data_IF_070288304884
#
_entry.id   IF_070288304884
#
_cell.length_a   1.000
_cell.length_b   1.000
_cell.length_c   1.000
_cell.angle_alpha   90.00
_cell.angle_beta   90.00
_cell.angle_gamma   90.00
#
_symmetry.space_group_name_H-M   'P 1'
#
loop_
_entity.id
_entity.type
_entity.pdbx_description
1 polymer ?
#
# COMPACT_ATOMS: atom_id res chain seq x y z
N UNK A 1 -17.04 3.97 -3.89
CA UNK A 1 -16.37 5.04 -3.32
C UNK A 1 -16.61 5.40 -1.84
N UNK A 2 -16.01 5.36 -0.93
CA UNK A 2 -16.14 5.77 0.55
C UNK A 2 -16.43 7.25 0.57
N UNK A 3 -17.25 8.00 1.36
CA UNK A 3 -16.97 9.34 1.52
C UNK A 3 -15.82 9.92 2.53
N UNK A 4 -14.80 10.96 2.24
CA UNK A 4 -14.04 11.48 2.90
C UNK A 4 -12.52 10.30 2.56
N UNK A 5 -13.04 9.75 2.19
CA UNK A 5 -11.84 8.72 1.81
C UNK A 5 -11.02 9.06 0.01
N UNK A 6 -9.57 9.53 -0.14
CA UNK A 6 -9.13 9.57 -1.01
C UNK A 6 -9.37 8.38 -2.42
N UNK A 7 -9.92 8.72 -3.42
CA UNK A 7 -10.21 7.71 -4.21
C UNK A 7 -9.19 6.91 -5.29
N UNK A 8 -7.48 7.91 -4.93
CA UNK A 8 -6.24 7.10 -5.28
C UNK A 8 -6.32 5.72 -4.19
N UNK A 9 -6.67 5.88 -3.02
CA UNK A 9 -6.45 4.49 -2.21
C UNK A 9 -7.24 3.35 -2.76
N UNK A 10 -6.77 2.38 -3.01
CA UNK A 10 -6.97 1.05 -3.40
C UNK A 10 -7.72 0.35 -2.17
N UNK A 11 -8.92 -0.54 -2.10
CA UNK A 11 -8.93 -1.06 -1.38
C UNK A 11 -8.04 -1.69 0.12
N UNK A 12 -7.38 -2.36 -0.60
CA UNK A 12 -6.13 -3.23 0.11
C UNK A 12 -5.31 -2.24 0.34
N UNK A 13 -5.06 -1.34 -0.18
CA UNK A 13 -4.00 -0.38 0.53
C UNK A 13 -4.60 0.45 1.66
N UNK A 14 -5.81 0.57 1.32
CA UNK A 14 -7.06 1.20 2.95
C UNK A 14 -6.47 0.32 4.01
N UNK A 15 -7.03 -0.71 4.21
CA UNK A 15 -6.61 -2.24 4.78
C UNK A 15 -5.19 -2.61 5.47
N UNK A 16 -4.57 -2.28 4.62
CA UNK A 16 -3.02 -2.21 5.53
C UNK A 16 -2.69 -1.05 5.97
N UNK A 17 -3.22 -0.18 5.54
CA UNK A 17 -2.61 0.92 6.44
C UNK A 17 -3.51 1.44 8.07
N UNK A 18 -4.91 0.71 7.81
CA UNK A 18 -5.50 0.78 8.89
C UNK A 18 -4.96 -0.70 10.43
N UNK A 19 -4.70 -1.85 9.25
CA UNK A 19 -3.66 -2.84 10.38
C UNK A 19 -2.29 -2.21 11.42
N UNK A 20 -1.58 -1.78 10.20
CA UNK A 20 -0.78 -1.05 10.79
C UNK A 20 -0.60 0.07 11.60
N UNK A 21 0.24 -1.18 13.12
CA UNK A 21 0.53 -0.53 14.22
C UNK A 21 1.61 0.56 14.47
N UNK A 22 1.51 1.19 15.81
CA UNK A 22 2.85 2.17 16.06
C UNK A 22 4.31 1.11 15.98
N UNK A 23 4.94 2.26 14.93
CA UNK A 23 6.42 1.29 14.62
C UNK A 23 6.02 0.70 13.39
N UNK A 24 5.19 0.03 12.58
CA UNK A 24 4.81 -0.48 11.51
C UNK A 24 5.59 0.45 10.26
N UNK A 25 6.05 -0.29 9.07
CA UNK A 25 6.57 0.68 8.16
C UNK A 25 6.07 0.09 6.58
N UNK A 26 6.26 1.64 5.96
CA UNK A 26 5.58 0.86 4.65
C UNK A 26 6.65 1.79 3.67
N UNK A 27 6.66 0.74 2.53
CA UNK A 27 7.63 1.24 1.46
C UNK A 27 6.77 1.14 0.36
N UNK A 28 6.86 2.61 -0.32
CA UNK A 28 6.54 3.58 -1.77
C UNK A 28 7.65 3.15 -2.76
N UNK A 29 7.36 2.01 -3.58
CA UNK A 29 8.64 2.09 -4.34
C UNK A 29 8.12 2.38 -5.64
N UNK A 30 9.04 2.65 -6.30
CA UNK A 30 8.79 3.32 -8.03
C UNK A 30 9.01 1.63 -8.46
N UNK A 31 8.16 1.68 -10.07
CA UNK A 31 7.97 0.56 -10.86
C UNK A 31 9.80 -0.26 -11.16
N UNK A 32 10.44 0.37 -10.74
CA UNK A 32 12.29 -0.49 -10.90
C UNK A 32 12.38 -0.76 -9.25
N UNK A 33 11.63 -0.45 -8.60
CA UNK A 33 11.63 -1.05 -7.04
C UNK A 33 11.28 -2.61 -7.07
N UNK A 34 12.29 -3.78 -6.44
CA UNK A 34 12.15 -4.97 -6.75
C UNK A 34 11.11 -5.59 -5.47
N UNK A 35 10.26 -4.56 -5.29
CA UNK A 35 8.88 -5.41 -4.22
C UNK A 35 8.60 -6.96 -4.23
N UNK A 36 8.62 -7.10 -5.08
CA UNK A 36 8.09 -8.88 -5.16
C UNK A 36 9.37 -9.87 -4.60
N UNK A 37 10.46 -9.34 -4.74
CA UNK A 37 12.07 -10.18 -3.87
C UNK A 37 11.54 -9.65 -2.90
N UNK A 38 11.40 -8.63 -2.13
CA UNK A 38 11.50 -8.09 -0.71
C UNK A 38 10.01 -8.34 0.35
N UNK A 39 9.57 -8.73 -0.18
CA UNK A 39 8.02 -8.95 0.49
C UNK A 39 7.36 -9.45 -0.12
N UNK A 40 6.64 -10.52 0.74
CA UNK A 40 5.27 -11.45 0.19
C UNK A 40 4.41 -10.27 0.06
N UNK A 41 3.95 -9.24 1.23
CA UNK A 41 2.92 -8.33 1.02
C UNK A 41 3.47 -7.28 0.46
N UNK A 42 2.82 -7.08 -1.00
CA UNK A 42 2.55 -6.31 -1.95
C UNK A 42 1.48 -6.06 -2.70
N UNK A 43 1.48 -4.69 -2.17
CA UNK A 43 -0.03 -3.62 -3.17
C UNK A 43 0.50 -2.90 -4.11
N UNK A 44 0.08 -3.29 -5.41
CA UNK A 44 0.10 -2.47 -6.98
C UNK A 44 -0.54 -1.26 -7.19
N UNK A 45 0.26 -0.70 -7.16
CA UNK A 45 -0.33 0.89 -7.45
C UNK A 45 0.28 1.01 -8.92
N UNK A 46 0.21 0.78 -9.97
CA UNK A 46 0.52 0.75 -11.12
C UNK A 46 0.50 2.40 -12.54
N UNK A 47 -0.66 2.83 -11.59
CA UNK A 47 -1.33 4.20 -12.28
C UNK A 47 -2.52 4.11 -12.49
#
# INVERSE_FOLDING_TARGET
>A
MLKKIPKVLSPQLVKALMEMGHGDEIVLGDANFPGCSLSTNVIRADG
#
